data_IF_505358040934
#
_entry.id   IF_505358040934
#
_cell.length_a   1.000
_cell.length_b   1.000
_cell.length_c   1.000
_cell.angle_alpha   90.00
_cell.angle_beta   90.00
_cell.angle_gamma   90.00
#
_symmetry.space_group_name_H-M   'P 1'
#
loop_
_entity.id
_entity.type
_entity.pdbx_description
1 polymer ?
#
# COMPACT_ATOMS: atom_id res chain seq x y z
N UNK A 1 11.36 -5.63 -13.84
CA UNK A 1 11.85 -4.78 -14.62
C UNK A 1 12.92 -5.33 -15.68
N UNK A 2 11.93 -5.81 -17.07
CA UNK A 2 12.74 -6.14 -17.77
C UNK A 2 14.08 -5.22 -18.48
N UNK A 3 15.39 -5.47 -18.46
CA UNK A 3 15.95 -4.10 -18.60
C UNK A 3 16.15 -4.30 -20.15
N UNK A 4 15.81 -5.34 -20.66
CA UNK A 4 15.64 -4.85 -22.73
C UNK A 4 14.55 -4.16 -22.66
N UNK A 5 13.40 -4.07 -21.92
CA UNK A 5 12.46 -3.39 -22.22
C UNK A 5 12.10 -1.67 -22.48
N UNK A 6 12.96 -1.36 -21.10
CA UNK A 6 13.03 0.08 -20.61
C UNK A 6 14.06 0.79 -21.64
N UNK A 7 15.26 -0.31 -22.06
CA UNK A 7 16.44 0.47 -23.36
C UNK A 7 15.69 0.74 -24.46
N UNK A 8 14.80 0.03 -25.38
CA UNK A 8 14.47 -0.02 -26.31
C UNK A 8 13.19 1.26 -26.50
N UNK A 9 12.37 1.61 -25.11
CA UNK A 9 11.71 2.41 -25.23
C UNK A 9 12.16 3.80 -25.10
N UNK A 10 13.01 3.74 -24.58
CA UNK A 10 14.19 5.01 -24.14
C UNK A 10 14.56 5.45 -25.57
N UNK A 11 15.70 4.30 -26.66
CA UNK A 11 15.23 4.84 -27.69
C UNK A 11 14.09 5.12 -28.06
N UNK A 12 12.99 4.69 -28.43
CA UNK A 12 11.96 5.20 -29.14
C UNK A 12 11.29 6.39 -28.98
N UNK A 13 11.38 6.96 -27.67
CA UNK A 13 11.57 8.32 -27.14
C UNK A 13 12.42 9.49 -27.40
N UNK A 14 13.24 8.74 -27.13
CA UNK A 14 14.54 9.94 -28.32
C UNK A 14 14.45 10.15 -29.61
N UNK A 15 13.84 9.30 -30.31
CA UNK A 15 13.37 9.18 -31.97
C UNK A 15 12.03 9.68 -31.80
N UNK A 16 11.58 9.85 -31.39
CA UNK A 16 9.89 10.24 -31.39
C UNK A 16 9.60 10.82 -31.98
N UNK A 17 10.44 12.71 -32.66
CA UNK A 17 10.76 13.35 -33.52
C UNK A 17 10.41 12.66 -35.38
N UNK A 18 10.93 11.36 -35.59
CA UNK A 18 11.02 10.97 -36.43
C UNK A 18 10.15 10.05 -36.58
N UNK A 19 9.82 9.15 -38.00
CA UNK A 19 8.98 8.61 -37.99
C UNK A 19 8.81 6.71 -37.19
N UNK A 20 7.89 6.26 -36.99
CA UNK A 20 7.83 4.70 -36.27
C UNK A 20 8.61 4.13 -36.83
N UNK A 21 8.81 3.70 -38.26
CA UNK A 21 9.24 3.04 -39.43
C UNK A 21 10.80 3.42 -39.23
N UNK A 22 11.04 4.68 -39.42
CA UNK A 22 12.97 5.24 -39.09
C UNK A 22 13.13 4.38 -37.48
N UNK A 23 12.65 4.63 -37.18
CA UNK A 23 12.96 4.27 -35.35
C UNK A 23 13.52 2.93 -35.10
N UNK A 24 12.36 2.06 -35.73
CA UNK A 24 12.37 0.84 -35.97
C UNK A 24 13.80 0.38 -36.31
N UNK A 25 13.98 0.94 -38.02
CA UNK A 25 14.88 0.52 -38.40
C UNK A 25 16.27 1.02 -37.80
N UNK A 26 16.41 1.90 -36.93
CA UNK A 26 17.56 2.55 -35.97
C UNK A 26 17.50 1.23 -34.63
N UNK A 27 16.48 1.00 -34.54
CA UNK A 27 16.64 -0.40 -33.52
C UNK A 27 16.85 -1.39 -33.87
N UNK A 28 16.60 -1.94 -34.86
CA UNK A 28 16.53 -3.35 -35.32
C UNK A 28 18.89 -3.26 -35.73
N UNK A 29 19.11 -1.74 -36.10
CA UNK A 29 20.88 -1.92 -36.41
C UNK A 29 21.38 -1.88 -35.34
N UNK A 30 20.92 -1.26 -34.20
CA UNK A 30 20.96 -1.36 -32.85
C UNK A 30 21.36 -2.18 -31.86
N UNK A 31 20.32 -3.09 -31.70
CA UNK A 31 19.85 -4.04 -30.87
C UNK A 31 19.60 -5.20 -31.43
N UNK A 32 20.01 -5.44 -32.79
CA UNK A 32 19.72 -6.65 -33.28
C UNK A 32 18.17 -7.60 -33.02
N UNK A 33 18.63 -9.02 -32.80
CA UNK A 33 17.24 -9.83 -31.92
C UNK A 33 16.52 -9.60 -30.90
N UNK A 34 17.21 -8.74 -30.05
CA UNK A 34 16.61 -8.18 -28.77
C UNK A 34 15.54 -6.30 -29.29
N UNK A 35 15.54 -6.22 -30.32
CA UNK A 35 14.91 -4.97 -30.64
C UNK A 35 13.29 -5.30 -30.68
N UNK A 36 12.45 -4.42 -30.68
CA UNK A 36 10.93 -4.36 -30.07
C UNK A 36 10.56 -4.52 -31.98
N UNK A 37 9.51 -5.43 -31.86
CA UNK A 37 8.99 -5.36 -33.12
C UNK A 37 8.00 -4.13 -33.35
N UNK A 38 8.31 -4.45 -35.00
CA UNK A 38 7.72 -2.83 -35.29
C UNK A 38 6.08 -2.64 -34.73
N UNK A 39 5.51 -4.07 -34.55
CA UNK A 39 3.86 -3.27 -33.97
C UNK A 39 3.93 -2.71 -32.82
N UNK A 40 5.16 -3.01 -32.02
CA UNK A 40 5.56 -2.42 -30.47
C UNK A 40 6.01 -0.62 -30.46
N UNK A 41 6.68 -0.71 -32.03
CA UNK A 41 7.21 0.71 -32.29
C UNK A 41 5.58 1.24 -32.11
N UNK A 42 4.91 0.99 -33.08
CA UNK A 42 3.95 1.99 -33.49
C UNK A 42 2.77 2.15 -32.28
N UNK A 43 2.95 1.03 -31.29
CA UNK A 43 2.13 1.45 -30.13
C UNK A 43 2.88 2.08 -28.76
N UNK A 44 3.86 2.73 -29.24
CA UNK A 44 4.58 3.11 -28.26
C UNK A 44 4.54 4.98 -28.97
N UNK A 45 4.61 4.96 -30.37
CA UNK A 45 4.29 5.90 -31.09
C UNK A 45 3.09 6.42 -30.70
N UNK A 46 2.29 6.10 -30.72
CA UNK A 46 0.73 6.36 -30.34
C UNK A 46 0.54 6.80 -29.08
N UNK A 47 1.16 6.36 -27.92
CA UNK A 47 1.84 7.04 -26.64
C UNK A 47 2.00 8.06 -26.49
N UNK A 48 3.32 7.95 -26.97
CA UNK A 48 4.09 9.27 -27.30
C UNK A 48 2.94 10.53 -27.21
N UNK A 49 2.04 9.93 -28.66
CA UNK A 49 1.29 11.19 -29.38
C UNK A 49 0.39 11.67 -28.42
N UNK A 50 -0.29 10.71 -27.39
CA UNK A 50 -0.99 11.18 -26.41
C UNK A 50 -0.60 11.91 -24.94
N UNK A 51 0.88 12.03 -25.25
CA UNK A 51 1.63 13.07 -24.07
C UNK A 51 2.19 11.81 -23.25
N UNK A 52 1.97 10.44 -23.23
CA UNK A 52 2.75 9.67 -22.39
C UNK A 52 4.58 9.51 -22.61
N UNK A 53 4.97 10.31 -21.79
CA UNK A 53 6.16 10.50 -22.05
C UNK A 53 7.22 9.42 -21.10
N UNK A 54 6.74 8.70 -20.23
CA UNK A 54 7.24 7.93 -19.44
C UNK A 54 7.70 6.46 -20.02
N UNK A 55 8.64 5.82 -20.20
CA UNK A 55 9.18 4.64 -20.77
C UNK A 55 9.13 3.53 -19.70
N UNK A 56 8.87 3.82 -18.56
CA UNK A 56 8.56 3.29 -17.31
C UNK A 56 7.32 2.00 -17.67
N UNK A 57 7.12 0.57 -17.37
CA UNK A 57 5.67 -0.06 -17.06
C UNK A 57 4.75 0.73 -15.88
N UNK A 58 3.30 1.11 -16.31
CA UNK A 58 2.84 1.41 -15.18
C UNK A 58 2.71 0.55 -14.38
N UNK A 59 2.76 0.32 -12.89
CA UNK A 59 2.32 -1.05 -11.97
C UNK A 59 1.08 -1.61 -12.56
N UNK A 60 1.97 -2.97 -13.17
CA UNK A 60 0.04 -3.56 -13.61
C UNK A 60 -0.89 -3.52 -12.37
N UNK A 61 -2.28 -3.23 -12.91
CA UNK A 61 -3.42 -3.73 -12.51
C UNK A 61 -3.63 -4.95 -12.19
N UNK A 62 -3.02 -5.48 -10.44
CA UNK A 62 -2.79 -6.55 -10.38
C UNK A 62 -4.53 -7.12 -10.18
N UNK A 63 -4.73 -7.87 -9.60
CA UNK A 63 -5.57 -8.93 -9.61
C UNK A 63 -6.48 -7.48 -8.20
N UNK A 64 -7.97 -7.38 -8.69
CA UNK A 64 -8.38 -6.34 -7.78
C UNK A 64 -8.47 -6.79 -6.52
N UNK A 65 -8.99 -6.01 -5.15
CA UNK A 65 -8.90 -6.22 -3.86
C UNK A 65 -9.79 -6.91 -3.76
N UNK A 66 -9.70 -8.12 -2.63
CA UNK A 66 -11.15 -9.28 -2.60
C UNK A 66 -11.61 -7.80 -1.79
N UNK A 67 -13.51 -8.08 -1.91
CA UNK A 67 -14.08 -7.01 -1.39
C UNK A 67 -14.00 -7.40 0.08
N UNK A 68 -14.16 -8.80 0.43
CA UNK A 68 -13.99 -9.38 1.98
C UNK A 68 -12.76 -8.89 2.60
N UNK A 69 -11.80 -8.14 1.72
CA UNK A 69 -10.26 -7.50 2.84
C UNK A 69 -11.05 -5.99 3.77
N UNK A 70 -12.11 -5.46 3.34
CA UNK A 70 -11.92 -4.17 4.26
C UNK A 70 -13.30 -4.94 5.63
N UNK A 71 -13.98 -6.08 5.27
CA UNK A 71 -14.49 -6.90 6.46
C UNK A 71 -13.79 -7.27 7.29
N UNK A 72 -12.73 -8.03 6.56
CA UNK A 72 -11.46 -8.54 7.64
C UNK A 72 -11.19 -7.42 8.75
N UNK A 73 -10.89 -6.03 8.01
CA UNK A 73 -10.48 -5.31 8.98
C UNK A 73 -11.26 -4.65 9.86
N UNK A 74 -12.21 -4.42 10.09
CA UNK A 74 -13.53 -3.83 10.56
C UNK A 74 -13.88 -4.95 11.49
N UNK A 75 -13.54 -6.31 10.91
CA UNK A 75 -14.05 -6.99 12.12
C UNK A 75 -12.78 -6.89 13.45
N UNK A 76 -11.71 -7.09 13.12
CA UNK A 76 -10.65 -7.22 13.58
C UNK A 76 -10.49 -5.74 14.61
N UNK A 77 -10.76 -4.53 14.01
CA UNK A 77 -11.13 -3.60 14.47
C UNK A 77 -11.85 -3.20 15.88
N UNK A 78 -13.00 -3.79 15.24
CA UNK A 78 -14.80 -3.95 16.66
C UNK A 78 -14.34 -4.94 17.63
N UNK A 79 -13.73 -6.40 17.06
CA UNK A 79 -12.96 -7.04 18.61
C UNK A 79 -11.52 -7.38 18.09
N UNK A 80 -10.31 -7.22 18.71
CA UNK A 80 -9.26 -7.31 18.63
C UNK A 80 -8.88 -8.10 19.21
N UNK A 81 -9.30 -9.24 20.36
CA UNK A 81 -8.97 -9.88 20.89
C UNK A 81 -9.40 -11.41 19.94
N UNK A 82 -10.34 -11.48 19.15
CA UNK A 82 -10.75 -12.20 18.43
C UNK A 82 -9.38 -13.20 17.54
N UNK A 83 -9.47 -14.37 17.40
CA UNK A 83 -8.08 -14.94 16.47
C UNK A 83 -8.43 -14.98 15.23
N UNK A 84 -7.37 -15.64 14.54
CA UNK A 84 -7.31 -15.55 12.97
C UNK A 84 -8.56 -16.56 12.75
N UNK A 85 -8.65 -17.60 13.59
CA UNK A 85 -9.59 -18.32 13.07
C UNK A 85 -11.00 -18.41 12.94
N UNK A 86 -11.48 -17.41 13.93
CA UNK A 86 -12.86 -16.68 14.65
C UNK A 86 -13.24 -15.90 13.86
N UNK A 87 -12.22 -14.60 12.87
CA UNK A 87 -12.22 -13.92 12.05
C UNK A 87 -12.74 -14.86 10.44
N UNK A 88 -11.92 -15.60 10.22
CA UNK A 88 -12.03 -16.67 9.17
C UNK A 88 -13.61 -16.95 9.45
N UNK A 89 -13.90 -17.33 10.06
CA UNK A 89 -15.12 -18.26 10.52
C UNK A 89 -16.52 -17.13 10.27
N UNK A 90 -16.44 -15.90 11.13
CA UNK A 90 -17.22 -14.87 10.64
C UNK A 90 -17.32 -14.16 9.75
N UNK A 91 -16.16 -14.23 8.93
CA UNK A 91 -16.33 -13.22 7.70
C UNK A 91 -16.04 -14.60 6.56
N UNK A 92 -16.37 -15.41 6.72
CA UNK A 92 -16.84 -16.66 5.37
C UNK A 92 -15.28 -16.93 4.19
N UNK A 93 -14.19 -16.37 5.48
CA UNK A 93 -13.10 -16.62 4.55
C UNK A 93 -12.35 -16.95 4.76
N UNK A 94 -11.31 -17.87 3.85
CA UNK A 94 -10.12 -18.58 4.37
C UNK A 94 -8.81 -18.09 4.95
N UNK A 95 -8.98 -18.60 6.55
CA UNK A 95 -7.66 -18.16 7.30
C UNK A 95 -6.43 -18.05 6.60
N UNK A 96 -5.86 -18.30 5.45
CA UNK A 96 -4.91 -17.80 4.62
C UNK A 96 -4.75 -16.64 4.27
N UNK A 97 -6.21 -16.46 3.68
CA UNK A 97 -6.86 -14.99 3.41
C UNK A 97 -6.54 -13.77 4.41
N UNK A 98 -7.33 -14.29 5.42
CA UNK A 98 -7.19 -13.53 6.87
C UNK A 98 -5.91 -12.98 7.15
N UNK A 99 -4.83 -13.91 7.06
CA UNK A 99 -3.09 -13.36 7.38
C UNK A 99 -3.18 -13.09 6.12
N UNK A 100 -3.01 -13.02 5.22
CA UNK A 100 -2.60 -12.15 4.08
C UNK A 100 -3.21 -10.72 4.40
N UNK A 101 -4.37 -10.48 4.71
CA UNK A 101 -4.78 -9.31 4.97
C UNK A 101 -4.30 -8.54 5.78
N UNK A 102 -3.58 -9.31 7.12
CA UNK A 102 -3.33 -8.71 8.97
C UNK A 102 -1.84 -8.35 7.97
N UNK A 103 -1.48 -9.13 7.39
CA UNK A 103 0.28 -8.75 6.97
C UNK A 103 0.46 -7.63 6.13
N UNK A 104 -0.79 -7.90 4.80
CA UNK A 104 -0.29 -6.35 4.09
C UNK A 104 -0.90 -5.36 4.73
N UNK A 105 -1.46 -5.33 5.78
CA UNK A 105 -2.24 -4.15 6.13
C UNK A 105 -1.26 -3.89 7.28
N UNK A 106 -0.54 -4.65 7.65
CA UNK A 106 0.80 -4.03 9.03
C UNK A 106 -0.06 -4.43 10.36
N UNK A 107 -1.45 -4.96 10.67
CA UNK A 107 -2.04 -5.27 12.06
C UNK A 107 -1.06 -6.63 12.60
N UNK A 108 -0.43 -6.30 13.39
CA UNK A 108 0.24 -7.49 14.69
C UNK A 108 -0.68 -7.46 15.57
N UNK A 109 -0.43 -8.92 16.21
CA UNK A 109 -0.94 -9.06 16.91
C UNK A 109 0.06 -8.51 18.42
N UNK A 110 -0.69 -8.24 19.54
CA UNK A 110 -0.04 -7.25 20.59
C UNK A 110 -0.73 -8.23 22.09
N UNK A 111 0.16 -8.74 23.06
CA UNK A 111 -0.22 -9.00 24.33
C UNK A 111 -1.26 -7.87 24.67
N UNK A 112 -1.78 -8.49 25.57
CA UNK A 112 -2.57 -7.20 26.21
C UNK A 112 -2.13 -6.19 27.38
N UNK A 113 -1.63 -5.27 28.09
CA UNK A 113 -1.50 -4.39 29.12
C UNK A 113 -2.23 -5.40 30.45
N UNK A 114 -1.16 -5.73 30.89
CA UNK A 114 -1.45 -6.26 32.12
C UNK A 114 -1.77 -4.99 33.48
N UNK A 115 -3.46 -4.91 33.75
CA UNK A 115 -3.65 -3.88 34.53
C UNK A 115 -3.63 -4.66 36.07
N UNK A 116 -3.11 -4.08 36.95
CA UNK A 116 -3.05 -4.65 38.47
C UNK A 116 -4.31 -5.10 39.37
N UNK A 117 -5.67 -4.55 38.93
CA UNK A 117 -6.80 -4.65 39.79
C UNK A 117 -7.65 -4.27 38.24
N UNK A 118 -8.77 -4.59 38.67
CA UNK A 118 -10.40 -4.38 38.24
C UNK A 118 -11.05 -3.30 38.68
N UNK A 119 -10.58 -1.50 38.30
CA UNK A 119 -11.53 -0.40 39.16
C UNK A 119 -12.56 -0.90 39.32
N UNK A 120 -13.24 -0.34 40.17
CA UNK A 120 -14.55 0.01 40.73
C UNK A 120 -15.15 1.35 40.21
N UNK A 121 -15.94 1.73 39.99
CA UNK A 121 -16.76 3.40 39.96
C UNK A 121 -16.20 3.70 41.03
N UNK A 122 -16.29 3.66 41.95
CA UNK A 122 -15.59 4.56 43.29
C UNK A 122 -14.06 4.62 43.42
N UNK A 123 -13.10 3.86 42.70
CA UNK A 123 -11.58 3.80 42.38
C UNK A 123 -11.89 4.68 41.16
N UNK A 124 -12.64 4.71 40.21
CA UNK A 124 -12.37 5.75 39.03
C UNK A 124 -12.79 6.92 39.90
N UNK A 125 -13.51 7.20 40.58
CA UNK A 125 -13.63 8.69 41.07
C UNK A 125 -12.43 9.06 41.76
N UNK A 126 -11.89 8.54 42.47
CA UNK A 126 -10.74 8.94 43.49
C UNK A 126 -9.45 9.38 43.03
N UNK A 127 -9.58 8.51 41.18
CA UNK A 127 -8.69 8.84 40.56
C UNK A 127 -8.43 10.69 39.87
N UNK A 128 -9.83 11.18 39.93
CA UNK A 128 -10.33 12.25 39.75
C UNK A 128 -9.24 13.34 40.01
N UNK A 129 -9.15 13.30 41.69
CA UNK A 129 -8.17 13.93 42.76
C UNK A 129 -6.61 14.36 41.98
N UNK A 130 -6.08 13.40 41.28
CA UNK A 130 -5.11 13.59 40.17
C UNK A 130 -5.41 14.69 39.49
N UNK A 131 -6.35 14.58 38.34
CA UNK A 131 -6.87 15.84 38.38
C UNK A 131 -6.84 17.58 38.68
N UNK A 132 -6.93 17.05 40.02
CA UNK A 132 -6.84 18.61 40.60
C UNK A 132 -5.83 18.63 41.13
N UNK A 133 -5.25 18.15 41.63
CA UNK A 133 -3.56 18.35 42.07
C UNK A 133 -3.08 18.23 41.26
N UNK A 134 -2.75 18.25 39.93
CA UNK A 134 -2.61 18.64 38.76
C UNK A 134 -2.57 20.29 38.27
N UNK A 135 -4.27 20.78 38.29
CA UNK A 135 -4.45 21.67 38.16
C UNK A 135 -3.73 22.72 39.20
N UNK A 136 -3.58 22.44 40.45
CA UNK A 136 -3.17 22.75 41.35
C UNK A 136 -1.64 23.35 40.91
N UNK A 137 -0.97 22.02 40.85
CA UNK A 137 0.60 22.08 40.37
C UNK A 137 0.92 23.35 39.40
N UNK A 138 -0.01 23.49 38.40
CA UNK A 138 -0.06 24.28 37.23
C UNK A 138 -0.35 25.99 37.50
N UNK A 139 -1.40 25.71 39.00
CA UNK A 139 -1.62 27.30 39.13
C UNK A 139 -0.25 27.80 40.63
N UNK A 140 0.39 26.92 41.03
CA UNK A 140 1.46 27.66 41.85
C UNK A 140 2.69 27.89 40.81
N UNK A 141 2.49 26.90 40.02
CA UNK A 141 4.27 26.84 39.25
C UNK A 141 3.82 28.14 37.82
N UNK A 142 2.94 29.10 37.90
CA UNK A 142 2.85 30.35 37.16
C UNK A 142 3.01 31.36 38.10
N UNK A 143 3.27 31.32 39.15
CA UNK A 143 3.41 32.49 40.07
C UNK A 143 5.04 33.00 40.72
N UNK A 144 5.77 32.45 39.43
CA UNK A 144 7.01 32.54 40.04
C UNK A 144 8.07 33.19 38.36
#
# INVERSE_FOLDING_TARGET
MDPKKNVYRAILLQFYFSTANEAHRFLLDSMGDQAASRATCFIWYRKFRNGEESHDEAPRIGRPPTQKRSVVIATCEAQPDLSVRDIAARTQTPKSTVHDVFRTSGKVPKLPRVVPHALSTWDKKRREVCSTLLTYVHLLGSIQ
#
